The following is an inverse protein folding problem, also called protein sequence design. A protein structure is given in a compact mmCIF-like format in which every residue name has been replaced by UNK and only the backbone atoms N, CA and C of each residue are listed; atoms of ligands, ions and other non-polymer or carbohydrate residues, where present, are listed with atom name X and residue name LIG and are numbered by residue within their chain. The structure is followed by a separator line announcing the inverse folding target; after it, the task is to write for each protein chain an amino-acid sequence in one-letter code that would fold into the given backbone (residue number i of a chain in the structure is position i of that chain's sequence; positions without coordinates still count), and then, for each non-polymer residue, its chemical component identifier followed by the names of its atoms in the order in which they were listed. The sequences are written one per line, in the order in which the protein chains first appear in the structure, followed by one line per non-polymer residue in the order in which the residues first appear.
data_IF_729716093631
#
_entry.id   IF_729716093631
#
_cell.length_a   1.000
_cell.length_b   1.000
_cell.length_c   1.000
_cell.angle_alpha   90.00
_cell.angle_beta   90.00
_cell.angle_gamma   90.00
#
_symmetry.space_group_name_H-M   'P 1'
#
loop_
_entity.id
_entity.type
_entity.pdbx_description
1 polymer ?
#
# COMPACT_ATOMS: atom_id res chain seq x y z
N UNK A 1 -8.07 -6.00 -17.03
CA UNK A 1 -7.45 -6.79 -16.30
C UNK A 1 -7.65 -7.20 -15.22
N UNK A 2 -7.35 -8.48 -14.39
CA UNK A 2 -8.36 -8.77 -12.89
C UNK A 2 -7.70 -7.58 -12.08
N UNK A 3 -6.41 -7.18 -12.42
CA UNK A 3 -6.02 -5.90 -11.41
C UNK A 3 -6.70 -4.44 -11.19
N UNK A 4 -7.31 -4.50 -12.74
CA UNK A 4 -8.19 -3.45 -12.67
C UNK A 4 -9.78 -3.51 -11.67
N UNK A 5 -9.99 -4.60 -11.54
CA UNK A 5 -11.07 -4.82 -10.71
C UNK A 5 -11.13 -4.51 -9.19
N UNK A 6 -10.06 -4.43 -8.91
CA UNK A 6 -9.63 -4.80 -7.44
C UNK A 6 -9.85 -2.71 -6.87
N UNK A 7 -9.64 -2.85 -6.02
CA UNK A 7 -9.85 -1.46 -4.85
C UNK A 7 -7.97 -1.08 -4.78
N UNK A 8 -7.76 0.01 -4.94
CA UNK A 8 -6.42 0.42 -4.79
C UNK A 8 -5.53 0.19 -4.03
N UNK A 9 -6.70 -0.06 -2.39
CA UNK A 9 -5.79 -0.26 -1.03
C UNK A 9 -5.38 -2.06 -1.23
N UNK A 10 -6.30 -2.83 -1.98
CA UNK A 10 -5.48 -4.10 -2.32
C UNK A 10 -4.28 -3.97 -3.12
N UNK A 11 -4.26 -3.44 -3.98
CA UNK A 11 -3.13 -3.21 -4.64
C UNK A 11 -2.03 -2.97 -4.44
N UNK A 12 -2.55 -1.96 -3.53
CA UNK A 12 -0.98 -1.04 -2.82
C UNK A 12 -0.83 -2.05 -1.65
N UNK A 13 -1.52 -2.78 -0.80
CA UNK A 13 -1.18 -4.07 0.06
C UNK A 13 0.03 -4.71 -0.20
N UNK A 14 -0.23 -5.80 -1.70
CA UNK A 14 0.65 -6.30 -2.16
C UNK A 14 1.82 -5.48 -2.87
N UNK A 15 1.71 -4.66 -3.23
CA UNK A 15 3.09 -3.72 -3.29
C UNK A 15 3.67 -3.12 -2.54
N UNK A 16 3.04 -2.93 -1.31
CA UNK A 16 3.95 -2.63 -0.15
C UNK A 16 4.60 -3.92 0.06
N UNK A 17 3.75 -4.92 0.53
CA UNK A 17 4.72 -6.20 0.82
C UNK A 17 5.86 -6.97 -0.19
N UNK A 18 5.59 -6.62 -1.44
CA UNK A 18 6.60 -7.06 -2.00
C UNK A 18 7.94 -6.04 -2.19
N UNK A 19 7.44 -4.63 -1.66
CA UNK A 19 8.95 -3.96 -2.18
C UNK A 19 9.01 -3.55 -0.46
N UNK A 20 9.08 -3.97 0.18
CA UNK A 20 9.35 -3.53 2.04
C UNK A 20 10.53 -4.42 2.18
N UNK A 21 11.38 -3.71 2.82
CA UNK A 21 12.72 -4.40 3.64
C UNK A 21 12.30 -4.52 4.90
N UNK A 22 12.41 -5.52 5.46
CA UNK A 22 12.62 -5.42 6.87
C UNK A 22 11.83 -4.87 7.49
N UNK A 23 9.98 -5.00 6.79
CA UNK A 23 9.05 -4.03 7.55
C UNK A 23 9.06 -2.68 7.19
N UNK A 24 9.55 -2.29 6.44
CA UNK A 24 9.94 -1.04 5.78
C UNK A 24 9.86 -0.74 4.65
N UNK A 25 8.53 0.26 4.21
CA UNK A 25 8.69 0.55 2.87
C UNK A 25 9.05 2.27 3.02
N UNK A 26 9.92 2.21 1.47
CA UNK A 26 10.25 3.63 1.35
C UNK A 26 8.89 4.49 0.14
N UNK A 27 8.78 5.71 0.84
CA UNK A 27 7.91 6.43 0.67
C UNK A 27 8.36 6.74 -0.69
N UNK A 28 7.56 6.69 -1.96
CA UNK A 28 7.62 6.69 -3.51
C UNK A 28 7.06 6.71 -4.05
N UNK A 29 6.09 7.82 -3.52
CA UNK A 29 4.67 8.48 -3.95
C UNK A 29 4.45 8.70 -5.54
N UNK A 30 5.31 9.46 -5.81
CA UNK A 30 5.00 10.16 -7.43
C UNK A 30 5.22 8.79 -8.04
N UNK A 31 6.59 8.18 -8.09
CA UNK A 31 6.43 6.69 -8.72
C UNK A 31 5.43 5.95 -8.96
N UNK A 32 4.58 5.47 -7.43
CA UNK A 32 3.50 5.21 -7.17
C UNK A 32 2.80 4.93 -8.02
N UNK A 33 1.79 6.52 -8.07
CA UNK A 33 1.13 6.75 -8.35
C UNK A 33 0.95 6.56 -9.74
N UNK A 34 2.12 6.95 -10.62
CA UNK A 34 2.34 6.92 -11.90
C UNK A 34 2.10 5.12 -12.28
N UNK A 35 2.81 4.51 -11.50
CA UNK A 35 2.21 2.98 -11.54
C UNK A 35 1.20 2.48 -11.75
N UNK A 36 0.58 2.67 -10.64
CA UNK A 36 -0.73 2.50 -10.83
C UNK A 36 -2.12 3.16 -11.61
N UNK A 37 -1.50 4.10 -12.20
CA UNK A 37 -2.57 5.08 -13.08
C UNK A 37 -3.47 5.69 -12.19
N UNK A 38 -3.21 6.59 -10.98
CA UNK A 38 -3.74 7.19 -10.03
C UNK A 38 -3.44 8.30 -9.75
N UNK A 39 -4.25 9.19 -8.71
CA UNK A 39 -3.86 10.38 -8.66
C UNK A 39 -3.08 10.44 -7.35
N UNK A 40 -2.04 11.65 -7.25
CA UNK A 40 -1.32 11.39 -6.11
C UNK A 40 -2.04 11.44 -4.88
N UNK A 41 -2.92 12.35 -4.93
CA UNK A 41 -4.00 12.79 -3.75
C UNK A 41 -5.23 11.19 -3.27
N UNK A 42 -5.35 10.30 -4.92
CA UNK A 42 -5.93 9.53 -4.13
C UNK A 42 -5.06 8.29 -3.62
N UNK A 43 -3.58 8.05 -4.06
CA UNK A 43 -2.70 7.33 -3.66
C UNK A 43 -2.18 7.97 -2.19
N UNK A 44 -2.45 9.14 -1.54
CA UNK A 44 -1.83 9.38 -0.05
C UNK A 44 -3.18 9.21 0.69
N UNK A 45 -4.37 9.04 0.16
CA UNK A 45 -5.69 8.93 0.72
C UNK A 45 -5.88 7.24 1.43
N UNK A 46 -5.38 6.36 0.18
CA UNK A 46 -5.39 4.93 0.36
C UNK A 46 -4.50 4.75 1.38
N UNK A 47 -2.93 5.44 1.54
CA UNK A 47 -2.31 5.16 3.16
C UNK A 47 -2.61 5.05 3.99
N UNK A 48 -3.37 6.31 3.84
CA UNK A 48 -4.08 7.23 5.21
C UNK A 48 -5.25 5.81 5.49
N UNK A 49 -5.73 5.33 4.62
CA UNK A 49 -6.93 4.11 5.17
C UNK A 49 -5.75 2.85 5.79
N UNK A 50 -5.22 2.80 5.43
CA UNK A 50 -3.65 1.52 5.68
C UNK A 50 -3.78 1.75 6.97
N UNK A 51 -2.80 3.34 7.03
CA UNK A 51 -2.66 3.33 8.06
C UNK A 51 -3.49 3.33 9.47
N UNK A 52 -4.75 4.39 9.18
CA UNK A 52 -6.21 4.21 10.32
C UNK A 52 -6.41 2.89 10.70
N UNK A 53 -6.13 1.75 9.70
CA UNK A 53 -6.64 0.77 10.23
C UNK A 53 -5.75 -0.57 11.22
N UNK A 54 -4.80 0.73 11.56
CA UNK A 54 -3.41 -0.28 12.11
C UNK A 54 -2.29 -0.86 11.19
N UNK A 55 -2.46 -1.48 10.16
CA UNK A 55 -1.69 -1.77 9.15
C UNK A 55 0.18 -1.39 8.77
N UNK A 56 -0.12 -0.18 8.72
CA UNK A 56 1.08 0.79 8.69
C UNK A 56 1.44 2.04 9.38
N UNK A 57 2.21 2.25 9.64
CA UNK A 57 2.39 3.47 10.22
C UNK A 57 3.61 4.37 9.29
N UNK A 58 3.23 5.44 9.47
CA UNK A 58 4.20 6.98 8.94
C UNK A 58 5.55 7.03 9.24
N UNK A 59 6.70 6.84 9.26
CA UNK A 59 7.34 7.59 10.39
C UNK A 59 8.67 8.45 8.86
N UNK A 60 8.86 9.29 9.14
CA UNK A 60 9.67 10.01 8.44
C UNK A 60 9.33 10.31 7.10
N UNK A 61 10.27 9.70 6.43
CA UNK A 61 9.92 9.34 4.85
C UNK A 61 9.75 7.87 4.52
N UNK A 62 8.95 6.92 5.36
CA UNK A 62 9.09 5.92 4.94
C UNK A 62 7.65 5.56 5.73
N UNK A 63 7.17 3.58 5.96
CA UNK A 63 6.23 3.48 6.00
C UNK A 63 6.52 2.19 6.81
N UNK A 64 5.91 1.78 8.22
CA UNK A 64 6.32 0.57 8.86
C UNK A 64 5.17 0.02 9.14
N UNK A 65 5.36 -1.90 8.30
CA UNK A 65 4.43 -2.74 8.68
C UNK A 65 4.05 -2.82 10.07
N UNK A 66 2.97 -2.52 10.38
CA UNK A 66 2.21 -3.19 11.88
C UNK A 66 1.99 -4.16 12.11
N UNK A 67 1.25 -4.69 11.02
CA UNK A 67 0.75 -5.97 10.77
C UNK A 67 0.39 -6.25 9.55
N UNK A 68 1.22 -7.31 9.68
CA UNK A 68 1.47 -8.02 8.07
C UNK A 68 0.25 -8.87 8.00
N UNK A 69 -0.37 -9.65 8.79
CA UNK A 69 -0.87 -10.43 8.47
C UNK A 69 -2.25 -10.01 7.63
N UNK A 70 -2.58 -8.30 8.02
CA UNK A 70 -3.93 -8.19 7.98
C UNK A 70 -3.44 -7.26 6.24
N UNK A 71 -1.72 -6.81 6.41
CA UNK A 71 -1.97 -6.56 5.04
C UNK A 71 -1.82 -7.76 3.73
N UNK A 72 -1.30 -9.21 4.13
CA UNK A 72 -1.30 -9.62 3.46
C UNK A 72 -2.88 -10.62 3.07
N UNK A 73 -3.79 -10.14 4.20
CA UNK A 73 -4.96 -10.45 3.94
C UNK A 73 -5.54 -9.73 2.49
N UNK A 74 -5.51 -8.16 2.69
CA UNK A 74 -5.88 -7.88 1.71
C UNK A 74 -4.62 -7.87 0.20
N UNK A 75 -4.13 -8.58 -0.11
CA UNK A 75 -3.04 -8.89 -0.91
C UNK A 75 -3.40 -10.13 -1.22
N UNK A 76 -3.88 -10.89 -0.45
CA UNK A 76 -4.57 -12.22 -0.93
C UNK A 76 -6.16 -12.19 -1.46
N UNK A 77 -6.68 -11.55 -1.70
CA UNK A 77 -7.98 -10.68 -2.12
C UNK A 77 -7.68 -10.55 -3.61
N UNK A 78 -6.64 -10.38 -3.78
CA UNK A 78 -6.43 -10.62 -5.48
C UNK A 78 -5.76 -11.71 -6.20
N UNK A 79 -6.55 -12.35 -7.13
CA UNK A 79 -6.57 -13.61 -7.35
C UNK A 79 -6.51 -13.74 -9.01
#
# INVERSE_FOLDING_TARGET
TKHQAYPLENKLAEFILLSSHEDIYREKHTEISDYFGVSYRHLLHTFAQLSEAGMIEKIKMSYKILDREKLQALADEIK
#
